data_IF_493826736373
#
_entry.id   IF_493826736373
#
_cell.length_a   1.000
_cell.length_b   1.000
_cell.length_c   1.000
_cell.angle_alpha   90.00
_cell.angle_beta   90.00
_cell.angle_gamma   90.00
#
_symmetry.space_group_name_H-M   'P 1'
#
loop_
_entity.id
_entity.type
_entity.pdbx_description
1 polymer ?
#
# COMPACT_ATOMS: atom_id res chain seq x y z
N UNK A 1 -13.43 -8.45 -2.21
CA UNK A 1 -13.17 -6.52 -2.36
C UNK A 1 -14.00 -5.85 -1.01
N UNK A 2 -14.04 -6.24 0.07
CA UNK A 2 -14.00 -5.58 1.17
C UNK A 2 -12.47 -4.89 1.55
N UNK A 3 -11.88 -5.91 1.73
CA UNK A 3 -10.23 -5.11 2.38
C UNK A 3 -10.10 -4.65 0.97
N UNK A 4 -9.63 -4.80 -0.42
CA UNK A 4 -9.70 -3.88 -1.55
C UNK A 4 -10.18 -2.37 -1.10
N UNK A 5 -11.44 -2.27 -1.18
CA UNK A 5 -12.27 -0.59 -0.65
C UNK A 5 -11.28 -0.34 0.34
N UNK A 6 -10.95 -0.91 1.12
CA UNK A 6 -10.65 -0.60 2.55
C UNK A 6 -8.49 0.32 2.27
N UNK A 7 -8.28 -0.92 1.64
CA UNK A 7 -6.75 -0.36 0.79
C UNK A 7 -7.25 0.79 0.02
N UNK A 8 -7.62 0.86 -0.58
CA UNK A 8 -7.94 1.81 -1.54
C UNK A 8 -8.21 3.62 -0.72
N UNK A 9 -9.24 3.30 0.26
CA UNK A 9 -9.39 4.44 1.46
C UNK A 9 -8.14 4.68 2.16
N UNK A 10 -7.66 3.56 2.57
CA UNK A 10 -6.39 3.97 3.21
C UNK A 10 -4.85 4.75 2.20
N UNK A 11 -5.19 4.03 1.21
CA UNK A 11 -3.95 4.90 0.05
C UNK A 11 -4.41 6.50 -0.23
N UNK A 12 -6.03 6.63 -0.40
CA UNK A 12 -6.51 7.80 -0.52
C UNK A 12 -5.86 8.97 1.11
N UNK A 13 -6.56 8.00 2.10
CA UNK A 13 -5.79 8.99 3.22
C UNK A 13 -4.33 9.40 3.53
N UNK A 14 -3.64 8.07 2.83
CA UNK A 14 -1.89 8.23 3.11
C UNK A 14 -1.61 9.47 1.96
N UNK A 15 -2.16 9.70 0.74
CA UNK A 15 -1.64 10.20 -0.22
C UNK A 15 -2.03 12.25 0.54
N UNK A 16 -3.59 11.91 0.79
CA UNK A 16 -3.60 13.37 1.39
C UNK A 16 -2.74 13.88 2.54
N UNK A 17 -2.48 13.05 3.59
CA UNK A 17 -1.75 13.04 4.15
C UNK A 17 -0.06 13.35 3.94
N UNK A 18 0.44 13.08 2.98
CA UNK A 18 1.65 12.97 2.29
C UNK A 18 1.99 14.42 2.30
N UNK A 19 0.85 15.19 1.40
CA UNK A 19 0.72 16.32 1.03
C UNK A 19 1.07 17.17 2.19
N UNK A 20 0.70 17.06 3.17
CA UNK A 20 0.74 18.00 4.10
C UNK A 20 2.42 18.19 4.41
N UNK A 21 2.61 19.66 5.15
CA UNK A 21 3.40 19.53 5.62
C UNK A 21 4.05 19.67 7.48
N UNK A 22 2.70 19.45 7.93
CA UNK A 22 2.76 19.72 9.68
C UNK A 22 3.24 18.05 9.95
N UNK A 23 3.70 18.46 11.76
CA UNK A 23 3.92 17.40 11.88
C UNK A 23 2.91 16.45 12.42
N UNK A 24 1.60 16.86 12.13
CA UNK A 24 0.51 16.56 12.51
C UNK A 24 0.06 15.00 11.04
N UNK A 25 0.53 15.91 10.32
CA UNK A 25 0.60 15.33 8.53
C UNK A 25 1.18 13.57 8.67
N UNK A 26 2.31 14.40 9.79
CA UNK A 26 3.74 13.18 9.32
C UNK A 26 2.70 11.98 9.93
N UNK A 27 2.05 12.39 11.17
CA UNK A 27 2.14 10.99 12.18
C UNK A 27 1.05 10.15 11.51
N UNK A 28 -0.25 11.64 10.82
CA UNK A 28 -1.07 10.89 10.46
C UNK A 28 -0.56 9.75 8.77
N UNK A 29 0.01 10.14 8.67
CA UNK A 29 0.76 9.57 6.90
C UNK A 29 1.24 7.64 7.70
N UNK A 30 2.32 8.34 8.58
CA UNK A 30 2.62 6.99 9.28
C UNK A 30 1.92 5.80 9.88
N UNK A 31 0.62 7.09 10.92
CA UNK A 31 -0.23 5.70 11.75
C UNK A 31 -1.01 5.19 10.55
N UNK A 32 -1.33 5.92 8.90
CA UNK A 32 -1.91 4.86 7.93
C UNK A 32 -1.37 4.11 7.07
N UNK A 33 0.25 4.26 6.90
CA UNK A 33 1.00 3.50 6.63
C UNK A 33 1.24 1.65 7.67
N UNK A 34 0.63 2.44 9.35
CA UNK A 34 0.88 1.32 10.04
C UNK A 34 -0.48 0.34 9.94
N UNK A 35 -1.84 1.35 9.58
CA UNK A 35 -2.70 0.59 9.53
C UNK A 35 -2.83 -0.32 7.61
N UNK A 36 -2.02 0.20 7.25
CA UNK A 36 -1.77 -0.80 5.41
C UNK A 36 -1.60 -2.06 5.93
N UNK A 37 0.62 -1.74 6.69
CA UNK A 37 1.15 -3.05 7.06
C UNK A 37 -0.19 -4.12 8.40
N UNK A 38 -1.30 -3.41 8.84
CA UNK A 38 -1.64 -4.75 9.78
C UNK A 38 -2.88 -5.20 8.62
N UNK A 39 -3.27 -4.49 7.59
CA UNK A 39 -4.12 -5.14 6.42
C UNK A 39 -3.55 -6.56 5.84
N UNK A 40 -2.44 -5.83 5.35
CA UNK A 40 -1.58 -6.90 4.54
C UNK A 40 -0.88 -8.15 5.49
N UNK A 41 -0.93 -7.69 6.71
CA UNK A 41 0.17 -8.79 7.75
C UNK A 41 -0.93 -10.01 8.24
N UNK A 42 -2.31 -9.61 8.01
CA UNK A 42 -3.73 -10.54 8.05
C UNK A 42 -4.14 -11.21 6.81
N UNK A 43 -4.10 -10.78 5.84
CA UNK A 43 -4.71 -11.11 4.97
C UNK A 43 -3.69 -11.78 3.74
N UNK A 44 -3.81 -12.67 2.84
CA UNK A 44 -3.01 -12.84 1.56
C UNK A 44 -3.18 -12.20 0.77
N UNK A 45 -3.08 -11.18 0.87
CA UNK A 45 -3.02 -10.01 -0.41
C UNK A 45 -2.48 -10.19 -2.07
N UNK A 46 -1.52 -10.54 -1.58
CA UNK A 46 -1.38 -10.88 -3.11
C UNK A 46 -1.94 -12.37 -3.76
N UNK A 47 -2.24 -13.08 -3.41
CA UNK A 47 -3.09 -14.80 -3.58
C UNK A 47 -4.51 -13.71 -3.41
N UNK A 48 -5.49 -13.16 -2.87
CA UNK A 48 -6.50 -12.36 -3.13
C UNK A 48 -6.69 -11.63 -4.68
N UNK A 49 -5.46 -10.77 -4.46
CA UNK A 49 -5.44 -9.94 -5.65
C UNK A 49 -5.16 -10.63 -6.73
N UNK A 50 -4.42 -11.53 -7.03
CA UNK A 50 -3.95 -12.03 -8.25
C UNK A 50 -5.65 -12.94 -8.89
N UNK A 51 -6.24 -13.91 -7.60
CA UNK A 51 -7.08 -14.42 -8.15
C UNK A 51 -8.79 -13.15 -8.81
N UNK A 52 -8.59 -11.88 -8.26
CA UNK A 52 -9.16 -10.82 -8.78
C UNK A 52 -9.50 -10.34 -10.46
N UNK A 53 -7.42 -10.32 -10.02
CA UNK A 53 -6.78 -10.04 -11.88
C UNK A 53 -7.76 -11.11 -12.81
N UNK A 54 -7.08 -12.35 -12.66
CA UNK A 54 -7.81 -13.74 -13.28
C UNK A 54 -9.08 -13.65 -13.50
N UNK A 55 -10.13 -13.36 -12.82
CA UNK A 55 -11.71 -13.15 -12.61
C UNK A 55 -11.84 -12.32 -13.84
N UNK A 56 -11.18 -11.04 -13.19
CA UNK A 56 -11.57 -9.88 -14.49
C UNK A 56 -11.21 -10.10 -15.66
N UNK A 57 -9.93 -10.56 -16.05
CA UNK A 57 -9.47 -11.48 -17.56
C UNK A 57 -10.21 -12.38 -17.82
N UNK A 58 -10.93 -13.32 -17.71
CA UNK A 58 -11.49 -14.14 -17.86
C UNK A 58 -12.74 -13.55 -18.04
N UNK A 59 -13.34 -13.04 -17.31
CA UNK A 59 -14.30 -12.05 -17.68
C UNK A 59 -14.44 -10.90 -19.66
N UNK A 60 -13.59 -10.41 -19.00
CA UNK A 60 -13.16 -8.98 -20.64
C UNK A 60 -12.92 -10.21 -21.56
N UNK A 61 -12.40 -11.45 -21.87
CA UNK A 61 -12.02 -12.45 -22.69
C UNK A 61 -13.13 -12.70 -23.33
N UNK A 62 -14.68 -13.16 -22.24
CA UNK A 62 -15.40 -13.52 -22.81
C UNK A 62 -16.42 -12.52 -23.42
N UNK A 63 -16.13 -11.25 -22.89
CA UNK A 63 -16.83 -10.18 -24.27
C UNK A 63 -16.14 -9.74 -24.96
N UNK A 64 -14.79 -10.68 -25.24
CA UNK A 64 -14.46 -10.22 -26.34
C UNK A 64 -15.06 -10.69 -28.04
N UNK A 65 -15.96 -11.56 -27.99
CA UNK A 65 -16.32 -12.55 -28.64
C UNK A 65 -18.12 -11.56 -28.91
N UNK A 66 -18.14 -10.41 -28.12
CA UNK A 66 -19.85 -9.41 -28.73
C UNK A 66 -19.09 -9.19 -30.05
N UNK A 67 -20.23 -9.04 -30.77
CA UNK A 67 -20.39 -7.59 -31.69
C UNK A 67 -20.31 -6.42 -30.55
N UNK A 68 -19.86 -5.12 -31.45
CA UNK A 68 -19.99 -4.07 -31.01
C UNK A 68 -18.70 -3.66 -30.07
N UNK A 69 -18.02 -4.31 -29.37
CA UNK A 69 -16.84 -4.61 -28.65
C UNK A 69 -15.89 -3.96 -29.85
N UNK A 70 -15.21 -2.89 -28.87
CA UNK A 70 -13.49 -2.43 -29.43
C UNK A 70 -12.69 -3.40 -28.75
N UNK A 71 -12.45 -4.10 -29.60
CA UNK A 71 -10.90 -5.17 -29.65
C UNK A 71 -9.60 -4.70 -29.49
N UNK A 72 -10.03 -3.38 -29.99
CA UNK A 72 -8.14 -2.58 -29.21
C UNK A 72 -8.39 -2.17 -27.75
N UNK A 73 -9.00 -1.42 -27.27
CA UNK A 73 -8.99 -0.92 -26.16
C UNK A 73 -8.95 -2.29 -25.20
N UNK A 74 -9.96 -3.36 -25.59
CA UNK A 74 -9.88 -4.67 -24.37
C UNK A 74 -8.38 -5.14 -24.61
N UNK A 75 -7.91 -5.50 -25.42
CA UNK A 75 -6.33 -5.73 -25.81
C UNK A 75 -5.82 -5.45 -24.71
N UNK A 76 -6.02 -3.74 -25.11
CA UNK A 76 -5.22 -3.15 -24.29
C UNK A 76 -5.07 -3.15 -22.63
N UNK A 77 -5.99 -3.60 -21.99
CA UNK A 77 -6.79 -3.56 -20.90
C UNK A 77 -6.14 -4.82 -20.40
N UNK A 78 -6.25 -6.08 -20.91
CA UNK A 78 -6.22 -6.84 -20.92
C UNK A 78 -4.45 -7.13 -21.19
N UNK A 79 -3.74 -7.13 -21.32
CA UNK A 79 -2.24 -6.43 -21.77
C UNK A 79 -1.73 -5.58 -20.14
N UNK A 80 -2.60 -4.76 -19.85
CA UNK A 80 -1.53 -4.10 -18.41
C UNK A 80 -2.23 -5.12 -17.11
N UNK A 81 -3.59 -5.62 -17.30
CA UNK A 81 -3.93 -6.54 -16.13
C UNK A 81 -2.76 -7.36 -16.24
N UNK A 82 -2.17 -8.53 -17.34
CA UNK A 82 -1.24 -9.25 -17.70
C UNK A 82 0.13 -8.82 -16.99
N UNK A 83 -0.04 -7.68 -16.98
CA UNK A 83 1.60 -6.64 -16.64
C UNK A 83 1.39 -6.61 -15.10
N UNK A 84 0.43 -6.17 -14.85
CA UNK A 84 0.18 -6.17 -13.07
C UNK A 84 0.63 -7.42 -12.58
N UNK A 85 -0.16 -8.22 -12.89
CA UNK A 85 0.02 -9.93 -12.44
C UNK A 85 1.19 -10.10 -12.36
N UNK A 86 2.08 -10.02 -13.46
CA UNK A 86 3.33 -10.59 -13.85
C UNK A 86 4.16 -9.60 -12.66
N UNK A 87 4.09 -8.32 -12.53
CA UNK A 87 4.99 -7.88 -11.38
C UNK A 87 4.24 -8.02 -10.18
N UNK A 88 3.15 -8.65 -9.30
CA UNK A 88 2.60 -9.27 -8.73
C UNK A 88 2.99 -10.47 -8.52
N UNK A 89 3.15 -11.33 -9.36
CA UNK A 89 4.10 -12.46 -9.04
C UNK A 89 5.61 -12.43 -8.55
N UNK A 90 5.95 -11.80 -9.41
CA UNK A 90 7.19 -11.46 -9.22
C UNK A 90 7.66 -11.01 -8.14
N UNK A 91 6.92 -9.86 -7.08
CA UNK A 91 7.23 -10.07 -5.81
C UNK A 91 7.40 -11.00 -4.86
N UNK A 92 8.01 -10.88 -4.52
CA UNK A 92 8.34 -12.14 -3.27
C UNK A 92 8.04 -12.34 -2.03
N UNK A 93 7.30 -13.09 -1.48
CA UNK A 93 6.94 -12.89 -0.23
C UNK A 93 6.00 -12.29 0.61
N UNK A 94 5.37 -12.41 1.60
CA UNK A 94 4.53 -11.44 2.53
C UNK A 94 5.28 -10.46 2.61
N UNK A 95 4.18 -8.89 1.96
CA UNK A 95 5.06 -7.82 3.03
C UNK A 95 4.60 -7.81 4.49
N UNK A 96 5.65 -8.08 5.35
CA UNK A 96 5.25 -7.89 6.47
C UNK A 96 6.15 -6.88 7.16
N UNK A 97 6.38 -6.91 8.35
CA UNK A 97 6.96 -6.21 9.39
C UNK A 97 8.35 -5.91 8.75
N UNK A 98 8.66 -7.40 9.08
CA UNK A 98 10.32 -7.67 8.87
C UNK A 98 10.85 -7.62 7.68
N UNK A 99 10.11 -6.99 6.34
CA UNK A 99 10.20 -6.44 4.97
C UNK A 99 10.58 -5.15 5.20
N UNK A 100 10.20 -4.69 6.50
CA UNK A 100 10.76 -3.19 6.45
C UNK A 100 12.09 -2.96 7.16
N UNK A 101 12.84 -2.10 5.88
CA UNK A 101 14.48 -2.19 6.44
C UNK A 101 14.48 -0.75 7.17
N UNK A 102 13.85 -0.76 8.17
CA UNK A 102 13.78 0.59 9.01
C UNK A 102 13.34 -0.04 10.67
N UNK A 103 14.16 0.23 11.04
CA UNK A 103 14.06 -0.25 12.77
C UNK A 103 13.52 0.77 13.27
N UNK A 104 12.87 2.28 12.77
CA UNK A 104 12.14 2.90 13.45
C UNK A 104 10.94 2.42 12.76
N UNK A 105 9.98 2.69 11.91
CA UNK A 105 9.14 1.85 11.40
C UNK A 105 8.46 0.98 12.28
N UNK A 106 9.37 -0.32 12.13
CA UNK A 106 9.30 -1.45 13.17
C UNK A 106 8.78 -1.09 14.15
N UNK A 107 9.25 -0.37 15.06
CA UNK A 107 9.55 0.18 16.65
C UNK A 107 8.12 1.01 16.99
N UNK A 108 7.38 1.77 15.63
CA UNK A 108 6.52 2.72 15.70
C UNK A 108 5.31 1.70 15.18
N UNK A 109 5.78 0.52 14.46
CA UNK A 109 4.31 -0.09 14.35
C UNK A 109 4.00 -1.33 14.95
N UNK A 110 4.60 -1.65 16.36
CA UNK A 110 4.57 -2.32 17.58
C UNK A 110 3.75 -1.21 18.36
N UNK A 111 4.40 -0.42 18.94
CA UNK A 111 4.28 0.97 19.68
C UNK A 111 2.44 1.65 19.19
N UNK A 112 2.20 0.79 17.85
CA UNK A 112 0.62 1.76 17.72
C UNK A 112 -0.45 0.31 17.99
N UNK A 113 -0.06 -0.30 18.47
CA UNK A 113 -0.99 -1.14 18.86
C UNK A 113 -1.16 -1.31 20.29
N UNK A 114 -0.37 0.00 20.85
CA UNK A 114 -1.15 0.16 22.14
C UNK A 114 -1.89 2.30 21.57
N UNK A 115 -2.93 1.70 22.68
CA UNK A 115 -3.50 3.02 22.61
C UNK A 115 -2.68 4.19 23.04
N UNK A 116 -2.11 5.37 22.60
CA UNK A 116 -1.31 6.64 23.00
C UNK A 116 0.22 6.19 23.07
N UNK A 117 0.57 4.32 22.45
CA UNK A 117 1.93 4.36 22.58
C UNK A 117 2.71 4.98 21.84
N UNK A 118 2.34 6.15 21.05
CA UNK A 118 3.33 6.68 20.42
C UNK A 118 3.34 8.46 20.46
N UNK A 119 3.23 8.41 22.43
CA UNK A 119 3.87 9.81 22.78
C UNK A 119 5.27 9.74 22.47
N UNK A 120 5.36 10.81 22.97
CA UNK A 120 6.70 11.51 22.93
C UNK A 120 7.97 10.98 24.05
N UNK A 121 7.24 10.47 24.72
CA UNK A 121 8.20 9.92 26.11
C UNK A 121 8.23 8.48 26.01
N UNK A 122 7.05 7.68 25.23
CA UNK A 122 7.19 6.07 25.14
C UNK A 122 8.32 6.00 23.62
N UNK A 123 7.93 6.53 22.38
CA UNK A 123 8.93 7.08 21.47
C UNK A 123 9.71 8.21 21.32
N UNK A 124 11.27 8.09 22.06
CA UNK A 124 11.66 9.31 21.95
C UNK A 124 12.47 9.19 20.63
N UNK A 125 12.60 8.01 19.80
CA UNK A 125 13.48 8.21 18.07
C UNK A 125 12.38 8.75 17.31
N UNK A 126 10.83 8.27 17.65
CA UNK A 126 9.79 8.57 16.78
C UNK A 126 9.89 10.42 17.01
N UNK A 127 9.81 10.74 18.28
CA UNK A 127 9.45 12.11 18.17
C UNK A 127 10.74 12.80 17.70
N UNK A 128 12.01 12.13 17.67
CA UNK A 128 13.56 12.93 17.06
C UNK A 128 13.34 12.72 15.76
N UNK A 129 12.56 11.91 15.44
CA UNK A 129 12.29 11.81 13.75
C UNK A 129 11.46 13.09 13.48
N UNK A 130 10.60 13.00 13.81
CA UNK A 130 9.36 13.95 13.43
C UNK A 130 10.40 15.92 13.27
N UNK A 131 11.20 16.16 14.29
CA UNK A 131 11.90 17.17 14.12
C UNK A 131 13.09 17.25 13.05
N UNK A 132 13.56 16.30 12.43
CA UNK A 132 14.07 16.00 11.69
C UNK A 132 13.71 16.95 10.52
N UNK A 133 15.01 17.10 9.41
CA UNK A 133 14.51 18.56 8.27
C UNK A 133 13.70 17.36 7.31
N UNK A 134 12.60 18.36 6.83
CA UNK A 134 11.73 17.85 5.87
C UNK A 134 12.30 16.74 5.06
N UNK A 135 13.69 16.60 4.32
CA UNK A 135 13.89 15.67 3.44
C UNK A 135 14.27 14.41 3.57
N UNK A 136 15.07 14.22 5.00
CA UNK A 136 14.67 13.09 5.41
C UNK A 136 13.87 12.13 5.79
N UNK A 137 12.72 12.95 6.34
CA UNK A 137 11.57 12.97 6.42
C UNK A 137 10.55 12.11 5.68
N UNK A 138 11.10 12.85 4.15
CA UNK A 138 10.15 12.54 3.38
C UNK A 138 11.09 11.60 2.28
N UNK A 139 12.34 11.00 2.30
CA UNK A 139 12.99 10.20 1.86
C UNK A 139 12.79 8.98 2.57
N UNK A 140 12.62 8.97 3.96
CA UNK A 140 11.89 7.79 5.06
C UNK A 140 11.10 7.31 4.28
N UNK A 141 9.97 8.34 4.67
CA UNK A 141 8.11 8.00 4.18
C UNK A 141 7.88 7.48 2.84
N UNK A 142 8.92 8.26 1.66
CA UNK A 142 8.88 7.58 0.16
C UNK A 142 9.66 5.80 0.08
N UNK A 143 10.64 5.91 1.20
CA UNK A 143 11.06 4.48 1.47
C UNK A 143 10.19 3.94 1.64
N UNK A 144 9.97 3.90 2.75
CA UNK A 144 8.33 2.84 3.44
C UNK A 144 6.91 3.00 2.44
N UNK A 145 6.46 3.92 2.22
CA UNK A 145 5.51 4.06 0.79
C UNK A 145 5.36 3.16 -0.25
N UNK A 146 6.89 2.77 -0.63
CA UNK A 146 7.46 2.15 -1.83
C UNK A 146 7.09 0.41 -1.68
N UNK A 147 7.44 0.22 -0.31
CA UNK A 147 6.83 -1.30 -0.13
C UNK A 147 5.77 -1.64 -0.66
N UNK A 148 4.67 -0.95 -0.40
CA UNK A 148 3.48 -1.16 -1.09
C UNK A 148 3.06 -1.04 -2.39
N UNK A 149 3.79 -0.53 -3.10
CA UNK A 149 3.68 0.00 -4.53
C UNK A 149 2.59 -1.16 -5.59
N UNK A 150 3.25 -2.39 -5.26
CA UNK A 150 3.01 -3.71 -6.32
C UNK A 150 1.56 -3.75 -5.71
N UNK A 151 1.10 -3.74 -4.93
CA UNK A 151 -0.38 -3.62 -4.69
C UNK A 151 -1.20 -2.28 -4.47
N UNK A 152 -0.55 -2.01 -4.11
CA UNK A 152 -1.44 -0.22 -4.79
C UNK A 152 -1.82 -0.09 -5.68
N UNK A 153 -0.65 -0.25 -7.31
CA UNK A 153 -1.10 -0.17 -8.27
C UNK A 153 -2.53 -1.40 -8.77
N UNK A 154 -2.15 -2.12 -8.17
CA UNK A 154 -3.38 -3.19 -8.59
C UNK A 154 -4.47 -3.46 -8.01
N UNK A 155 -4.66 -2.16 -6.84
CA UNK A 155 -6.07 -1.91 -6.35
C UNK A 155 -6.30 -0.49 -7.49
N UNK A 156 -5.39 0.30 -7.43
CA UNK A 156 -6.01 1.50 -8.29
C UNK A 156 -6.56 1.20 -9.86
#
# INVERSE_FOLDING_TARGET
>A
MRVFIRLEQLFLQLDHFLAGSSIWDKRASVSTLVDILQVFSRHDLKAETLKELERHSNRLNQLSSHEGVDTKRLRKILDDLNSISKTLYATTGKIDISSMKSDLFQTISQRSSIPGGTCSFDLPSYHYWLEQEKQSQDEDLNMWVNQFSPIRTAVD
#
